data_IF_248154633238
#
_entry.id   IF_248154633238
#
_cell.length_a   1.000
_cell.length_b   1.000
_cell.length_c   1.000
_cell.angle_alpha   90.00
_cell.angle_beta   90.00
_cell.angle_gamma   90.00
#
_symmetry.space_group_name_H-M   'P 1'
#
loop_
_entity.id
_entity.type
_entity.pdbx_description
1 polymer ?
#
# COMPACT_ATOMS: atom_id res chain seq x y z
N UNK A 1 51.06 -9.79 19.82
CA UNK A 1 49.57 -9.44 19.16
C UNK A 1 49.00 -8.98 20.26
N UNK A 2 48.68 -7.77 19.65
CA UNK A 2 47.62 -6.89 20.87
C UNK A 2 46.22 -7.47 20.87
N UNK A 3 45.71 -7.39 22.00
CA UNK A 3 43.95 -8.20 22.45
C UNK A 3 43.35 -6.71 22.35
N UNK A 4 42.58 -6.51 21.25
CA UNK A 4 41.80 -5.83 20.83
C UNK A 4 40.15 -6.19 21.71
N UNK A 5 40.29 -5.33 23.26
CA UNK A 5 38.72 -5.00 24.33
C UNK A 5 37.79 -4.79 23.47
N UNK A 6 36.49 -5.36 22.71
CA UNK A 6 35.43 -5.37 22.26
C UNK A 6 34.23 -5.04 23.63
N UNK A 7 34.19 -3.58 23.86
CA UNK A 7 32.91 -3.02 24.81
C UNK A 7 32.36 -3.10 23.89
N UNK A 8 31.41 -4.27 24.28
CA UNK A 8 29.67 -3.48 23.53
C UNK A 8 29.44 -3.79 24.99
N UNK A 9 28.98 -2.65 25.49
CA UNK A 9 27.83 -1.67 26.31
C UNK A 9 26.67 -2.45 25.48
N UNK A 10 25.79 -3.54 26.81
CA UNK A 10 24.38 -3.85 26.59
C UNK A 10 23.77 -2.86 27.10
N UNK A 11 23.09 -1.51 26.38
CA UNK A 11 22.03 -0.55 26.32
C UNK A 11 20.95 -1.24 26.80
N UNK A 12 20.80 -1.69 28.06
CA UNK A 12 19.53 -1.89 28.44
C UNK A 12 18.48 -0.48 28.24
N UNK A 13 17.07 -0.82 27.53
CA UNK A 13 16.21 0.02 27.62
C UNK A 13 15.43 -0.41 28.91
N UNK A 14 15.30 0.14 29.88
CA UNK A 14 14.15 -0.46 30.81
C UNK A 14 13.26 0.80 30.23
N UNK A 15 12.19 0.10 30.12
CA UNK A 15 10.50 -0.01 30.26
C UNK A 15 10.62 0.66 32.19
N UNK A 16 9.76 1.60 32.13
CA UNK A 16 9.72 2.04 33.52
C UNK A 16 8.87 0.96 34.24
N UNK A 17 9.73 0.35 35.41
CA UNK A 17 8.73 -1.08 36.25
C UNK A 17 8.08 0.38 37.43
N UNK A 18 6.38 0.32 36.67
CA UNK A 18 5.87 0.78 37.92
C UNK A 18 5.35 -0.55 38.39
N UNK A 19 5.50 -0.78 39.96
CA UNK A 19 5.08 -1.90 40.40
C UNK A 19 3.62 -2.39 40.61
N UNK A 20 3.32 -3.28 40.64
CA UNK A 20 1.50 -3.47 40.47
C UNK A 20 1.55 -3.43 41.96
N UNK A 21 0.41 -2.44 42.29
CA UNK A 21 -0.36 -2.57 43.35
C UNK A 21 -1.22 -0.90 43.60
N UNK A 22 -2.75 -1.07 43.34
CA UNK A 22 -3.90 -0.17 44.19
C UNK A 22 -4.81 1.13 43.18
N UNK A 23 -5.82 0.20 43.11
CA UNK A 23 -6.91 1.09 42.32
C UNK A 23 -7.38 2.31 42.96
N UNK A 24 -7.20 3.90 42.64
CA UNK A 24 -7.21 5.18 42.78
C UNK A 24 -6.11 5.70 42.24
N UNK A 25 -7.13 6.71 41.22
CA UNK A 25 -7.08 8.48 41.16
C UNK A 25 -5.46 8.82 41.32
N UNK A 26 -5.27 8.95 39.93
CA UNK A 26 -5.00 10.52 39.86
C UNK A 26 -4.24 10.95 38.13
N UNK A 27 -4.84 11.77 37.48
CA UNK A 27 -4.25 12.18 36.29
C UNK A 27 -2.64 12.45 37.27
N UNK A 28 -1.55 12.06 36.74
CA UNK A 28 -0.10 12.78 36.98
C UNK A 28 0.09 13.55 35.90
N UNK A 29 -0.21 15.08 35.64
CA UNK A 29 0.10 15.43 34.23
C UNK A 29 1.46 15.05 34.12
N UNK A 30 1.73 14.75 32.72
CA UNK A 30 2.87 14.32 32.41
C UNK A 30 4.07 15.55 32.12
N UNK A 31 4.74 15.82 33.35
CA UNK A 31 5.57 16.86 33.21
C UNK A 31 6.73 16.83 31.93
N UNK A 32 6.40 17.88 31.38
CA UNK A 32 7.25 17.60 30.12
C UNK A 32 8.48 17.56 30.17
N UNK A 33 8.89 16.19 30.37
CA UNK A 33 10.39 16.20 30.59
C UNK A 33 11.04 16.63 29.60
N UNK A 34 11.89 17.76 29.90
CA UNK A 34 12.98 18.59 29.40
C UNK A 34 14.43 17.39 29.10
N UNK A 35 14.89 17.32 28.16
CA UNK A 35 15.95 16.46 27.99
C UNK A 35 17.04 17.78 27.61
N UNK A 36 18.27 17.22 28.01
CA UNK A 36 19.17 18.35 28.26
C UNK A 36 20.07 18.34 27.04
N UNK A 37 19.77 17.53 26.15
CA UNK A 37 20.12 18.00 24.66
C UNK A 37 19.20 18.18 23.30
N UNK A 38 17.96 18.68 24.17
CA UNK A 38 16.70 18.71 23.54
C UNK A 38 16.59 20.32 23.56
N UNK A 39 17.11 20.97 22.93
CA UNK A 39 16.76 22.48 22.94
C UNK A 39 15.45 23.05 21.86
N UNK A 40 14.91 24.31 23.06
CA UNK A 40 13.48 24.81 22.56
C UNK A 40 13.67 25.34 20.95
N UNK A 41 14.79 25.35 20.45
CA UNK A 41 15.19 26.07 19.36
C UNK A 41 15.20 25.04 18.37
N UNK A 42 15.21 23.90 18.85
CA UNK A 42 15.58 22.90 17.80
C UNK A 42 14.27 22.35 16.99
N UNK A 43 14.88 21.93 15.21
CA UNK A 43 13.46 21.74 14.60
C UNK A 43 12.60 20.42 15.03
N UNK A 44 13.35 19.75 15.97
CA UNK A 44 13.07 18.32 16.84
C UNK A 44 11.95 18.82 17.64
N UNK A 45 12.45 19.84 18.24
CA UNK A 45 11.58 19.96 19.81
C UNK A 45 10.06 19.38 19.57
N UNK A 46 9.18 20.17 19.12
CA UNK A 46 8.09 20.07 18.88
C UNK A 46 7.53 18.53 18.97
N UNK A 47 8.51 17.72 18.03
CA UNK A 47 7.81 16.41 17.40
C UNK A 47 8.35 15.40 18.38
N UNK A 48 9.72 15.47 19.27
CA UNK A 48 9.80 14.69 21.00
C UNK A 48 9.00 15.45 21.84
N UNK A 49 8.26 16.66 21.98
CA UNK A 49 7.08 16.58 23.28
C UNK A 49 6.32 15.76 22.60
N UNK A 50 5.48 15.93 21.43
CA UNK A 50 4.18 15.34 20.99
C UNK A 50 4.60 14.02 21.22
N UNK A 51 5.55 13.10 20.25
CA UNK A 51 5.88 11.73 20.84
C UNK A 51 5.94 11.10 22.40
N UNK A 52 6.43 12.05 22.98
CA UNK A 52 6.65 11.57 24.50
C UNK A 52 5.24 11.21 25.42
N UNK A 53 4.36 12.66 24.54
CA UNK A 53 3.17 12.86 25.65
C UNK A 53 1.87 11.45 25.07
N UNK A 54 2.86 11.38 23.95
CA UNK A 54 1.70 9.85 23.38
C UNK A 54 2.12 8.47 24.11
N UNK A 55 3.27 8.77 24.94
CA UNK A 55 4.15 7.48 25.07
C UNK A 55 5.07 6.64 23.58
N UNK A 56 5.20 7.00 22.73
CA UNK A 56 5.66 6.11 21.70
C UNK A 56 7.18 6.27 21.42
N UNK A 57 7.68 7.52 22.22
CA UNK A 57 9.16 7.01 22.47
C UNK A 57 9.59 7.51 24.23
N UNK A 58 10.07 7.26 24.71
CA UNK A 58 11.09 7.76 25.80
C UNK A 58 12.41 8.08 25.87
N UNK A 59 12.89 8.99 26.40
CA UNK A 59 14.27 9.52 26.98
C UNK A 59 15.24 8.49 27.72
N UNK A 60 16.43 8.77 27.70
CA UNK A 60 17.48 7.62 29.01
C UNK A 60 17.34 7.88 30.00
N UNK A 61 17.68 7.33 30.90
CA UNK A 61 18.23 7.66 32.64
C UNK A 61 18.93 8.93 32.86
N UNK A 62 19.45 8.98 32.05
CA UNK A 62 20.77 9.93 32.35
C UNK A 62 19.96 11.74 32.02
N UNK A 63 18.72 11.88 31.65
CA UNK A 63 17.92 12.81 31.40
C UNK A 63 18.34 13.41 29.86
N UNK A 64 18.83 12.35 29.03
CA UNK A 64 19.22 12.88 27.48
C UNK A 64 18.03 12.20 26.70
N UNK A 65 17.75 12.72 25.39
CA UNK A 65 17.27 12.13 24.59
C UNK A 65 17.83 11.64 23.20
N UNK A 66 18.90 11.73 23.00
CA UNK A 66 20.20 11.87 21.83
C UNK A 66 19.27 11.49 20.19
N UNK A 67 18.80 13.14 20.26
CA UNK A 67 18.60 13.27 18.91
C UNK A 67 19.06 12.74 17.86
N UNK A 68 20.39 12.64 17.59
CA UNK A 68 21.04 12.58 16.33
C UNK A 68 21.58 10.87 16.36
N UNK A 69 21.40 10.08 17.31
CA UNK A 69 21.52 8.27 17.44
C UNK A 69 20.52 8.08 16.30
N UNK A 70 21.13 6.93 15.66
CA UNK A 70 20.05 5.62 14.88
C UNK A 70 19.09 5.23 16.31
N UNK A 71 18.06 5.05 15.30
CA UNK A 71 17.20 3.93 15.91
C UNK A 71 17.32 2.95 15.05
N UNK A 72 17.27 1.85 16.18
CA UNK A 72 17.08 0.41 16.06
C UNK A 72 16.19 -0.31 14.87
N UNK A 73 16.13 -1.23 14.29
CA UNK A 73 14.73 -1.96 13.73
C UNK A 73 13.79 -1.58 14.95
N UNK A 74 14.01 -2.49 15.77
CA UNK A 74 13.11 -2.63 16.88
C UNK A 74 12.44 -1.54 17.69
N UNK A 75 13.27 -0.44 17.78
CA UNK A 75 12.85 0.56 18.20
C UNK A 75 11.92 1.83 16.98
N UNK A 76 12.18 1.07 15.83
CA UNK A 76 11.29 2.05 14.43
C UNK A 76 9.82 1.23 14.26
N UNK A 77 10.06 -0.12 14.48
CA UNK A 77 8.96 -0.84 14.14
C UNK A 77 7.90 -0.42 15.81
N UNK A 78 8.06 -0.32 16.54
CA UNK A 78 7.65 0.25 18.20
C UNK A 78 7.12 1.49 17.63
N UNK A 79 7.85 2.19 17.32
CA UNK A 79 7.47 3.72 17.31
C UNK A 79 6.37 3.95 15.90
N UNK A 80 6.17 3.40 15.13
CA UNK A 80 5.41 3.75 13.41
C UNK A 80 4.00 3.02 14.06
N UNK A 81 4.24 1.58 14.80
CA UNK A 81 2.97 1.12 15.07
C UNK A 81 2.16 1.35 16.08
N UNK A 82 3.07 2.15 17.22
CA UNK A 82 1.96 3.21 18.29
C UNK A 82 1.79 4.43 18.01
N UNK A 83 2.43 4.92 16.75
CA UNK A 83 1.78 6.21 16.09
C UNK A 83 0.67 5.86 15.33
N UNK A 84 -0.48 4.52 15.47
CA UNK A 84 -1.60 4.67 15.12
C UNK A 84 -2.45 3.88 16.41
N UNK A 85 -1.91 4.21 17.28
CA UNK A 85 -2.27 3.43 18.69
C UNK A 85 -2.36 4.29 19.27
N UNK A 86 -3.28 3.93 20.54
CA UNK A 86 -3.75 4.63 21.98
C UNK A 86 -3.90 3.96 23.21
N UNK A 87 -4.49 4.67 24.53
CA UNK A 87 -4.52 3.55 25.80
C UNK A 87 -5.84 3.73 25.91
N UNK A 88 -6.59 4.14 24.91
CA UNK A 88 -8.23 4.60 25.98
C UNK A 88 -9.40 3.69 26.49
N UNK A 89 -8.74 2.65 26.15
CA UNK A 89 -9.23 1.24 26.99
C UNK A 89 -8.30 0.64 27.96
N UNK A 90 -7.24 1.10 28.57
CA UNK A 90 -6.38 0.94 29.51
C UNK A 90 -5.48 -0.44 29.14
N UNK A 91 -5.67 -0.37 27.51
CA UNK A 91 -4.22 -1.29 26.97
C UNK A 91 -4.10 -0.57 25.84
N UNK A 92 -2.78 -0.51 25.20
CA UNK A 92 -2.69 -0.19 23.99
C UNK A 92 -3.14 -0.77 22.72
N UNK A 93 -3.99 -0.07 21.91
CA UNK A 93 -4.80 -0.34 20.99
C UNK A 93 -4.91 0.69 20.03
N UNK A 94 -5.20 -0.02 18.43
CA UNK A 94 -5.50 0.77 17.22
C UNK A 94 -6.34 2.05 17.88
N UNK A 95 -5.68 3.00 17.62
CA UNK A 95 -6.88 4.43 18.37
C UNK A 95 -7.88 4.51 17.38
N UNK A 96 -8.94 4.83 17.69
CA UNK A 96 -10.64 4.53 16.94
C UNK A 96 -10.50 5.95 15.95
N UNK A 97 -9.88 7.17 16.24
CA UNK A 97 -9.82 8.09 15.74
C UNK A 97 -8.76 7.67 14.08
N UNK A 98 -7.83 6.68 13.99
CA UNK A 98 -6.96 6.21 13.09
C UNK A 98 -8.03 4.61 12.30
N UNK A 99 -8.63 3.95 13.09
CA UNK A 99 -9.70 3.25 12.57
C UNK A 99 -11.00 3.55 11.62
N UNK A 100 -11.48 5.14 12.04
CA UNK A 100 -11.96 5.71 11.39
C UNK A 100 -11.68 5.73 9.46
N UNK A 101 -10.18 5.59 9.08
CA UNK A 101 -9.69 5.80 7.96
C UNK A 101 -9.63 4.50 7.17
N UNK A 102 -9.76 3.42 7.83
CA UNK A 102 -10.12 1.91 7.54
C UNK A 102 -11.60 1.61 6.93
N UNK A 103 -11.72 0.98 6.21
CA UNK A 103 -12.77 0.09 5.51
C UNK A 103 -13.03 -0.79 6.64
N UNK A 104 -14.34 -1.48 6.73
CA UNK A 104 -14.59 -1.64 7.68
C UNK A 104 -14.08 -3.62 7.52
N UNK A 105 -13.84 -4.00 6.16
CA UNK A 105 -13.40 -4.92 5.47
C UNK A 105 -11.84 -5.07 5.69
N UNK A 106 -11.28 -4.24 6.03
CA UNK A 106 -9.98 -3.75 6.58
C UNK A 106 -9.36 -3.56 7.71
N UNK A 107 -10.46 -3.34 8.25
CA UNK A 107 -10.42 -3.33 9.91
C UNK A 107 -9.80 -4.47 10.53
N UNK A 108 -10.29 -5.47 10.13
CA UNK A 108 -10.19 -7.11 10.56
C UNK A 108 -8.49 -7.54 10.46
N UNK A 109 -8.09 -6.88 9.61
CA UNK A 109 -6.72 -7.11 9.14
C UNK A 109 -5.87 -6.44 10.57
N UNK A 110 -6.34 -5.46 10.93
CA UNK A 110 -5.94 -4.98 11.95
C UNK A 110 -5.97 -5.29 13.45
N UNK A 111 -7.11 -5.43 13.73
CA UNK A 111 -7.35 -6.70 14.73
C UNK A 111 -7.18 -7.71 14.85
N UNK A 112 -6.62 -8.82 13.70
CA UNK A 112 -6.15 -9.79 13.37
C UNK A 112 -4.59 -10.17 14.38
N UNK A 113 -3.95 -8.56 13.96
CA UNK A 113 -2.73 -8.96 14.32
C UNK A 113 -2.71 -8.14 15.81
N UNK A 114 -4.06 -8.18 16.61
CA UNK A 114 -3.50 -7.81 18.10
C UNK A 114 -3.12 -9.01 18.97
N UNK A 115 -2.28 -9.16 19.39
CA UNK A 115 -1.60 -9.29 20.78
C UNK A 115 -1.91 -7.92 21.49
N UNK A 116 -2.32 -7.52 22.76
CA UNK A 116 -2.11 -6.35 23.33
C UNK A 116 -0.66 -6.18 23.32
N UNK A 117 -0.39 -4.74 22.93
CA UNK A 117 1.06 -4.45 23.03
C UNK A 117 1.88 -4.19 24.26
N UNK A 118 1.64 -5.02 24.84
CA UNK A 118 2.27 -5.58 26.05
C UNK A 118 3.78 -6.24 26.07
N UNK A 119 4.59 -5.51 26.63
CA UNK A 119 6.29 -6.16 26.30
C UNK A 119 6.44 -7.73 26.29
N UNK A 120 6.64 -8.35 25.50
CA UNK A 120 7.05 -9.41 25.34
C UNK A 120 8.82 -9.76 25.48
N UNK A 121 9.25 -10.72 25.95
CA UNK A 121 10.70 -11.29 25.98
C UNK A 121 11.15 -11.62 24.69
N UNK A 122 12.13 -10.96 24.00
CA UNK A 122 12.17 -9.61 24.37
C UNK A 122 11.52 -8.33 24.55
N UNK A 123 11.72 -7.02 24.91
CA UNK A 123 10.91 -6.18 25.18
C UNK A 123 10.30 -5.90 23.58
N UNK A 124 10.83 -5.90 22.50
CA UNK A 124 10.22 -6.18 21.23
C UNK A 124 9.83 -6.64 20.49
N UNK A 125 9.23 -7.68 21.07
CA UNK A 125 8.52 -9.16 20.60
C UNK A 125 7.39 -8.84 19.65
N UNK A 126 6.25 -8.19 20.75
CA UNK A 126 4.88 -7.93 19.93
C UNK A 126 4.64 -6.90 18.95
N UNK A 127 6.43 -6.27 18.67
CA UNK A 127 6.03 -5.18 17.48
C UNK A 127 6.38 -5.76 16.06
N UNK A 128 7.61 -7.19 16.54
CA UNK A 128 8.02 -7.99 15.68
C UNK A 128 6.88 -8.70 15.09
N UNK A 129 6.09 -9.45 15.59
CA UNK A 129 5.14 -10.02 15.51
C UNK A 129 4.11 -9.83 14.88
N UNK A 130 3.72 -8.31 15.95
CA UNK A 130 2.57 -7.24 14.54
C UNK A 130 2.97 -6.94 13.30
N UNK A 131 4.56 -6.48 13.10
CA UNK A 131 4.76 -6.02 11.90
C UNK A 131 5.12 -7.34 10.84
N UNK A 132 4.90 -8.38 11.22
CA UNK A 132 4.83 -9.74 10.38
C UNK A 132 3.60 -10.20 10.25
N UNK A 133 2.51 -10.17 11.27
CA UNK A 133 1.39 -10.42 10.67
C UNK A 133 0.31 -9.30 9.88
N UNK A 134 0.62 -8.26 9.99
CA UNK A 134 0.98 -7.22 9.01
C UNK A 134 1.67 -7.06 7.78
N UNK A 135 2.59 -7.76 7.58
CA UNK A 135 3.28 -8.39 6.52
C UNK A 135 4.30 -6.78 6.01
N UNK A 136 4.34 -5.92 7.29
CA UNK A 136 5.47 -4.71 7.44
C UNK A 136 7.04 -4.99 6.79
N UNK A 137 7.26 -6.14 7.58
CA UNK A 137 8.52 -7.14 7.41
C UNK A 137 8.16 -8.57 7.20
N UNK A 138 9.26 -9.07 6.05
CA UNK A 138 8.54 -10.75 5.86
C UNK A 138 9.25 -11.03 6.73
N UNK A 139 8.84 -12.49 7.51
CA UNK A 139 8.78 -13.73 7.87
C UNK A 139 10.39 -14.13 7.93
N UNK A 140 11.16 -14.16 9.38
CA UNK A 140 12.95 -14.35 9.77
C UNK A 140 13.24 -12.79 9.50
N UNK A 141 12.74 -11.78 8.43
CA UNK A 141 13.60 -10.39 8.42
C UNK A 141 13.73 -10.09 9.29
N UNK A 142 15.40 -9.91 9.95
CA UNK A 142 16.01 -9.21 11.20
C UNK A 142 16.00 -10.10 12.06
N UNK A 143 15.80 -11.66 12.05
CA UNK A 143 15.93 -12.50 13.23
C UNK A 143 17.63 -12.54 13.56
N UNK A 144 17.92 -12.05 15.02
CA UNK A 144 19.60 -11.84 15.36
C UNK A 144 19.86 -10.58 15.09
N UNK A 145 19.00 -9.42 14.33
CA UNK A 145 19.48 -8.10 13.77
C UNK A 145 18.25 -7.15 14.38
N UNK A 146 17.41 -7.09 14.93
CA UNK A 146 16.84 -6.15 15.12
C UNK A 146 17.18 -4.89 16.44
N UNK A 147 18.33 -5.05 16.88
CA UNK A 147 19.15 -3.99 17.63
C UNK A 147 19.93 -3.27 16.59
N UNK A 148 20.16 -3.38 15.20
CA UNK A 148 21.08 -2.89 13.95
C UNK A 148 20.10 -1.86 13.88
N UNK A 149 20.88 -0.78 13.34
CA UNK A 149 20.01 0.45 13.02
C UNK A 149 19.86 0.69 11.96
N UNK A 150 17.99 0.96 11.36
CA UNK A 150 17.52 0.84 10.04
C UNK A 150 18.15 1.85 9.04
N UNK A 151 17.87 1.77 7.99
CA UNK A 151 17.84 2.38 6.81
C UNK A 151 16.62 3.15 6.59
N UNK A 152 16.86 4.56 5.72
CA UNK A 152 15.59 5.09 5.47
C UNK A 152 15.18 4.22 4.38
N UNK A 153 15.61 3.73 3.50
CA UNK A 153 14.52 2.74 2.31
C UNK A 153 13.87 2.12 3.15
N UNK A 154 14.64 1.13 4.21
CA UNK A 154 14.02 0.17 4.70
C UNK A 154 13.01 0.67 5.67
N UNK A 155 12.65 1.57 6.55
CA UNK A 155 11.88 2.53 6.88
C UNK A 155 11.02 2.68 6.48
N UNK A 156 11.34 3.46 4.95
CA UNK A 156 10.09 3.94 4.16
C UNK A 156 9.35 2.56 3.60
N UNK A 157 9.77 1.55 3.26
CA UNK A 157 9.10 0.28 3.41
C UNK A 157 7.98 0.05 4.34
N UNK A 158 8.62 0.07 5.16
CA UNK A 158 7.57 -0.52 6.37
C UNK A 158 6.46 0.69 6.54
N UNK A 159 6.54 2.00 6.74
CA UNK A 159 6.20 2.76 6.54
C UNK A 159 4.93 2.88 5.24
N UNK A 160 5.24 2.52 3.99
CA UNK A 160 4.50 2.42 3.10
C UNK A 160 3.35 1.51 3.46
N UNK A 161 3.75 0.26 3.42
CA UNK A 161 3.02 -0.88 4.06
C UNK A 161 2.11 -0.32 5.29
N UNK A 162 2.24 -0.08 5.86
CA UNK A 162 1.41 0.26 7.12
C UNK A 162 0.38 1.17 7.20
N UNK A 163 0.67 2.91 6.33
CA UNK A 163 0.34 3.89 6.10
C UNK A 163 -1.17 3.49 5.30
N UNK A 164 -0.57 2.76 4.32
CA UNK A 164 -1.65 2.20 3.22
C UNK A 164 -2.47 0.98 3.73
N UNK A 165 -2.47 0.51 5.03
CA UNK A 165 -4.11 -0.03 6.14
C UNK A 165 -5.09 1.32 6.16
N UNK A 166 -4.24 2.38 6.62
CA UNK A 166 -5.00 3.05 6.92
C UNK A 166 -5.33 4.36 5.68
N UNK A 167 -4.73 4.59 4.45
CA UNK A 167 -4.78 5.95 3.70
C UNK A 167 -5.04 5.34 2.12
N UNK A 168 -4.83 3.98 2.15
CA UNK A 168 -4.41 3.19 0.88
C UNK A 168 -3.37 3.39 -0.01
N UNK A 169 -3.08 2.85 -0.90
CA UNK A 169 -2.15 2.66 -2.12
C UNK A 169 -2.27 3.56 -3.30
N UNK A 170 -1.02 4.32 -3.06
CA UNK A 170 -0.39 5.11 -4.72
C UNK A 170 -0.54 4.22 -5.81
N UNK A 171 -0.47 4.69 -6.88
CA UNK A 171 0.05 3.65 -8.37
C UNK A 171 1.22 3.67 -7.94
N UNK A 172 2.01 2.67 -8.55
CA UNK A 172 3.31 2.31 -8.82
C UNK A 172 3.64 3.40 -9.60
N UNK A 173 3.73 3.72 -10.66
CA UNK A 173 3.89 4.45 -11.62
C UNK A 173 4.43 6.07 -11.10
N UNK A 174 2.95 6.35 -10.40
CA UNK A 174 2.98 8.21 -9.93
C UNK A 174 3.73 8.15 -8.63
N UNK A 175 3.96 7.01 -8.18
CA UNK A 175 5.04 6.74 -6.71
C UNK A 175 6.19 6.88 -6.90
N UNK A 176 6.82 6.21 -8.07
CA UNK A 176 7.80 5.93 -9.26
C UNK A 176 8.70 7.32 -9.73
N UNK A 177 7.55 8.26 -10.28
CA UNK A 177 7.48 9.54 -10.90
C UNK A 177 8.06 10.57 -10.20
N UNK A 178 7.58 10.58 -8.43
CA UNK A 178 7.51 11.33 -7.34
C UNK A 178 8.63 11.00 -6.89
N UNK A 179 9.40 9.89 -6.80
CA UNK A 179 10.52 9.56 -6.44
C UNK A 179 11.82 10.05 -6.96
N UNK A 180 11.31 10.14 -8.75
CA UNK A 180 12.53 10.07 -9.53
C UNK A 180 12.65 12.02 -9.84
N UNK A 181 11.83 12.38 -9.50
CA UNK A 181 11.59 13.94 -10.18
C UNK A 181 12.06 14.43 -8.71
N UNK A 182 11.90 13.96 -7.71
CA UNK A 182 12.16 14.73 -6.25
C UNK A 182 13.84 14.40 -5.61
N UNK A 183 14.05 13.20 -5.77
CA UNK A 183 15.35 13.02 -5.44
C UNK A 183 16.40 12.65 -6.04
N UNK A 184 16.81 13.44 -6.25
CA UNK A 184 19.08 13.28 -6.97
C UNK A 184 19.37 12.12 -6.37
N UNK A 185 19.18 11.63 -5.60
CA UNK A 185 19.87 10.05 -5.43
C UNK A 185 18.69 8.82 -5.96
N UNK A 186 17.74 8.99 -5.82
CA UNK A 186 16.51 7.92 -6.30
C UNK A 186 17.15 6.35 -6.78
N UNK A 187 17.94 6.36 -7.90
CA UNK A 187 18.72 5.84 -8.26
C UNK A 187 20.31 5.24 -7.71
N UNK A 188 19.72 5.48 -6.05
CA UNK A 188 20.96 4.87 -5.34
C UNK A 188 19.82 3.61 -4.33
N UNK A 189 18.34 3.75 -4.17
CA UNK A 189 17.60 2.73 -3.86
C UNK A 189 17.43 1.94 -4.15
N UNK A 190 17.54 0.91 -3.79
CA UNK A 190 17.37 -0.32 -4.08
C UNK A 190 15.91 -0.69 -5.11
N UNK A 191 15.75 -1.47 -6.13
CA UNK A 191 14.31 -1.64 -7.08
C UNK A 191 13.53 -2.27 -5.92
N UNK A 192 13.69 -2.97 -5.12
CA UNK A 192 12.26 -2.95 -4.10
C UNK A 192 11.92 -2.03 -3.27
N UNK A 193 12.35 -1.06 -2.65
CA UNK A 193 12.25 -0.02 -2.08
C UNK A 193 11.63 1.17 -2.77
N UNK A 194 11.88 1.47 -4.10
CA UNK A 194 11.89 2.68 -4.90
C UNK A 194 10.31 2.68 -5.18
N UNK A 195 9.67 2.44 -5.06
CA UNK A 195 7.76 2.92 -5.20
C UNK A 195 7.53 3.17 -3.58
N UNK A 196 8.06 2.23 -2.61
CA UNK A 196 7.71 3.01 -1.14
C UNK A 196 8.57 4.33 -0.71
N UNK A 197 9.77 4.65 -1.22
CA UNK A 197 10.12 5.71 -1.19
C UNK A 197 9.36 7.41 -2.05
N UNK A 198 9.02 6.77 -3.10
CA UNK A 198 7.53 7.38 -4.13
C UNK A 198 6.54 7.93 -3.48
N UNK A 199 6.11 6.74 -2.68
CA UNK A 199 4.68 6.34 -2.18
C UNK A 199 4.76 7.30 -0.91
N UNK A 200 5.66 7.37 -0.01
CA UNK A 200 5.83 7.82 1.01
C UNK A 200 5.83 9.74 1.09
N UNK A 201 6.85 10.38 -0.26
CA UNK A 201 6.82 11.28 -0.75
C UNK A 201 5.41 11.90 -1.08
N UNK A 202 4.80 10.82 -1.67
CA UNK A 202 3.56 11.42 -2.13
C UNK A 202 2.30 11.87 -1.02
N UNK A 203 2.62 11.18 0.15
CA UNK A 203 1.98 11.14 1.18
C UNK A 203 2.80 12.02 2.20
N UNK A 204 3.84 12.56 1.83
CA UNK A 204 4.34 13.40 2.74
C UNK A 204 4.65 13.45 4.38
N UNK A 205 5.06 12.22 4.15
CA UNK A 205 5.84 11.19 5.42
C UNK A 205 6.82 11.50 5.52
N UNK A 206 7.81 11.06 4.63
CA UNK A 206 9.18 11.17 4.27
C UNK A 206 9.55 11.84 2.45
N UNK A 207 9.81 13.55 2.75
CA UNK A 207 10.06 13.79 1.43
C UNK A 207 11.28 14.91 0.93
N UNK A 208 12.82 13.58 2.03
CA UNK A 208 14.06 13.79 1.78
C UNK A 208 14.51 15.20 2.43
N UNK A 209 15.12 15.62 2.12
CA UNK A 209 16.50 16.83 2.54
C UNK A 209 16.28 18.12 1.78
N UNK A 210 16.53 19.14 2.45
CA UNK A 210 16.18 20.43 1.01
C UNK A 210 17.11 20.75 0.28
N UNK A 211 18.18 19.98 0.14
CA UNK A 211 18.91 19.60 -1.12
C UNK A 211 18.16 19.08 -2.26
N UNK A 212 17.34 18.18 -2.22
CA UNK A 212 16.51 17.31 -2.91
C UNK A 212 17.38 15.59 -2.83
N UNK A 213 17.59 15.53 -1.09
CA UNK A 213 18.19 13.97 -1.95
C UNK A 213 17.84 13.35 -0.71
N UNK A 214 17.14 12.39 -1.21
CA UNK A 214 16.82 10.86 0.27
C UNK A 214 17.37 10.56 0.88
N UNK A 215 18.67 10.00 0.66
CA UNK A 215 19.82 9.28 1.53
C UNK A 215 19.66 7.92 2.04
N UNK A 216 18.76 7.27 0.55
CA UNK A 216 18.72 5.82 0.96
C UNK A 216 18.61 4.81 2.06
N UNK A 217 20.61 4.85 2.12
CA UNK A 217 21.28 4.26 2.56
C UNK A 217 22.15 4.89 3.92
N UNK A 218 21.52 5.93 4.26
CA UNK A 218 21.65 6.68 5.60
C UNK A 218 20.60 6.21 7.01
N UNK A 219 21.08 5.91 7.85
CA UNK A 219 19.92 6.04 9.45
C UNK A 219 18.72 6.65 9.52
N UNK A 220 17.96 6.22 9.96
CA UNK A 220 16.39 7.15 10.48
C UNK A 220 17.43 7.46 11.98
N UNK A 221 17.51 8.88 12.14
CA UNK A 221 17.87 9.78 13.88
C UNK A 221 16.51 9.48 14.64
N UNK A 222 16.71 9.36 15.90
CA UNK A 222 15.84 9.57 16.70
C UNK A 222 14.93 11.25 16.65
N UNK A 223 15.50 12.07 16.48
CA UNK A 223 14.70 12.85 16.02
C UNK A 223 13.62 12.57 14.31
N UNK A 224 14.42 12.01 13.34
CA UNK A 224 13.72 11.81 12.67
C UNK A 224 12.49 10.86 12.77
N UNK A 225 12.50 9.83 13.24
CA UNK A 225 11.57 8.71 14.14
C UNK A 225 10.70 9.63 15.16
N UNK A 226 10.94 10.48 15.70
CA UNK A 226 9.77 11.28 16.31
C UNK A 226 8.96 12.26 15.46
N UNK A 227 9.77 12.97 14.32
CA UNK A 227 8.84 13.38 13.39
C UNK A 227 7.91 12.56 12.84
N UNK A 228 8.34 11.08 12.37
CA UNK A 228 7.92 10.37 11.63
C UNK A 228 6.93 10.10 12.34
N UNK A 229 6.63 9.81 13.72
CA UNK A 229 5.49 9.45 14.48
C UNK A 229 4.13 10.37 14.37
N UNK A 230 4.79 11.45 14.69
CA UNK A 230 3.78 12.68 14.37
C UNK A 230 3.04 12.94 13.24
N UNK A 231 3.62 12.97 12.32
CA UNK A 231 3.31 12.65 10.73
C UNK A 231 2.17 11.54 10.48
N UNK A 232 2.51 10.32 11.05
CA UNK A 232 1.73 8.95 10.82
C UNK A 232 0.58 9.25 11.98
N UNK A 233 0.52 10.17 12.73
CA UNK A 233 -0.58 10.13 13.84
C UNK A 233 -1.65 10.96 13.39
N UNK A 234 -0.99 12.36 12.65
CA UNK A 234 -1.85 13.01 12.51
C UNK A 234 -1.39 13.80 10.75
N UNK A 235 -2.76 13.09 9.68
CA UNK A 235 -2.20 13.42 8.17
C UNK A 235 -2.41 15.13 8.07
N UNK A 236 -2.82 15.64 8.71
CA UNK A 236 -2.91 16.96 8.52
C UNK A 236 -1.50 17.69 8.42
N UNK A 237 -0.58 17.26 9.13
CA UNK A 237 0.74 17.78 9.69
C UNK A 237 1.67 17.16 8.45
N UNK A 238 1.51 16.42 7.64
CA UNK A 238 1.76 16.04 6.33
C UNK A 238 2.25 17.12 5.15
N UNK A 239 3.23 16.92 4.43
CA UNK A 239 3.17 18.22 3.05
C UNK A 239 3.44 17.19 2.00
N UNK A 240 2.41 16.87 1.34
CA UNK A 240 2.17 15.94 0.30
C UNK A 240 2.79 15.92 -0.73
N UNK A 241 3.78 15.63 -2.01
CA UNK A 241 4.22 15.61 -3.02
C UNK A 241 3.64 15.40 -3.94
N UNK A 242 3.89 16.34 -5.10
CA UNK A 242 2.75 15.85 -6.44
C UNK A 242 3.69 16.29 -7.88
N UNK A 243 4.36 15.38 -8.58
CA UNK A 243 4.74 15.27 -9.40
C UNK A 243 4.37 15.64 -10.88
N UNK A 244 5.25 16.58 -11.39
CA UNK A 244 4.74 17.06 -12.60
C UNK A 244 4.23 16.35 -13.61
N UNK A 245 2.87 16.54 -13.88
CA UNK A 245 2.04 15.52 -14.44
C UNK A 245 2.21 15.95 -15.94
N UNK A 246 2.54 17.44 -16.28
CA UNK A 246 2.27 17.58 -17.53
C UNK A 246 2.76 16.50 -18.97
N UNK A 247 1.51 16.34 -20.04
CA UNK A 247 1.74 15.31 -20.98
C UNK A 247 1.52 14.10 -20.95
N UNK A 248 1.74 13.27 -19.43
CA UNK A 248 1.13 12.00 -19.30
C UNK A 248 -0.19 12.18 -19.40
N UNK A 249 -0.42 10.49 -19.68
CA UNK A 249 -1.58 10.22 -19.95
C UNK A 249 -2.29 9.70 -18.45
N UNK A 250 -2.80 10.42 -17.47
CA UNK A 250 -3.53 10.42 -16.40
C UNK A 250 -5.11 10.44 -15.98
N UNK A 251 -5.73 10.13 -15.08
CA UNK A 251 -6.55 10.54 -14.48
C UNK A 251 -6.86 9.97 -13.28
N UNK A 252 -7.86 10.88 -12.35
CA UNK A 252 -8.16 9.98 -11.56
C UNK A 252 -9.02 9.35 -11.42
N UNK A 253 -8.78 8.07 -10.67
CA UNK A 253 -9.82 6.71 -10.77
C UNK A 253 -10.33 6.14 -9.14
N UNK A 254 -11.18 5.85 -8.96
CA UNK A 254 -11.79 4.67 -7.84
C UNK A 254 -10.55 4.32 -7.02
N UNK A 255 -10.33 4.45 -5.76
CA UNK A 255 -9.58 3.49 -4.95
C UNK A 255 -10.11 2.48 -5.15
N UNK A 256 -8.98 1.33 -3.96
CA UNK A 256 -9.47 0.55 -3.40
C UNK A 256 -11.23 0.76 -2.70
N UNK A 257 -12.17 -0.20 -2.59
CA UNK A 257 -13.50 0.04 -1.88
C UNK A 257 -12.87 0.26 -0.44
N UNK A 258 -13.85 1.45 -0.07
CA UNK A 258 -13.57 2.45 1.05
C UNK A 258 -12.58 3.12 0.97
N UNK A 259 -11.64 3.29 0.43
CA UNK A 259 -10.40 4.54 0.38
C UNK A 259 -10.42 5.43 -0.89
N UNK A 260 -10.06 6.34 -1.16
CA UNK A 260 -10.14 7.52 -1.52
C UNK A 260 -9.85 7.20 -3.03
N UNK A 261 -10.00 8.23 -4.16
CA UNK A 261 -9.56 7.74 -5.20
C UNK A 261 -8.35 8.21 -5.24
N UNK A 262 -7.52 7.68 -6.37
CA UNK A 262 -5.89 8.32 -6.64
C UNK A 262 -5.73 8.31 -7.89
N UNK A 263 -4.85 9.34 -7.80
CA UNK A 263 -4.31 9.13 -9.57
C UNK A 263 -3.84 7.66 -10.30
N UNK A 264 -4.12 7.62 -11.28
CA UNK A 264 -3.29 6.54 -12.40
C UNK A 264 -3.07 7.01 -13.69
N UNK A 265 -1.64 6.97 -13.83
CA UNK A 265 -0.48 7.15 -15.00
C UNK A 265 -1.11 5.75 -15.72
N UNK A 266 -2.04 5.90 -16.72
CA UNK A 266 -2.01 4.78 -18.10
C UNK A 266 -0.81 4.66 -18.91
N UNK A 267 -1.13 3.42 -19.44
CA UNK A 267 0.59 3.19 -20.27
C UNK A 267 0.52 4.47 -21.65
N UNK A 268 -0.40 5.05 -21.72
CA UNK A 268 -0.34 5.87 -23.20
C UNK A 268 -1.92 6.93 -22.97
N UNK A 269 -1.93 7.65 -24.26
CA UNK A 269 -3.42 8.43 -24.23
C UNK A 269 -4.16 7.41 -24.46
N UNK A 270 -3.97 6.74 -25.63
CA UNK A 270 -4.95 6.07 -26.36
C UNK A 270 -5.72 5.12 -24.81
N UNK A 271 -5.01 4.25 -24.22
CA UNK A 271 -5.70 3.45 -23.16
C UNK A 271 -5.78 4.62 -21.93
N UNK A 272 -5.85 5.35 -21.71
CA UNK A 272 -6.53 6.89 -20.99
C UNK A 272 -8.00 6.99 -21.56
N UNK A 273 -7.70 7.23 -22.90
CA UNK A 273 -8.79 7.49 -23.30
C UNK A 273 -10.49 6.88 -23.27
N UNK A 274 -9.58 5.44 -23.78
CA UNK A 274 -11.07 3.88 -23.68
C UNK A 274 -10.61 3.68 -22.45
N UNK A 275 -10.24 3.85 -21.12
CA UNK A 275 -10.95 3.94 -20.16
C UNK A 275 -11.65 4.80 -19.64
N UNK A 276 -11.79 6.12 -20.05
CA UNK A 276 -13.07 7.33 -20.05
C UNK A 276 -14.12 7.11 -20.83
N UNK A 277 -14.36 6.42 -21.82
CA UNK A 277 -15.53 5.57 -22.93
C UNK A 277 -15.98 4.60 -22.32
N UNK A 278 -15.22 3.49 -21.60
CA UNK A 278 -15.52 2.50 -20.93
C UNK A 278 -16.69 2.55 -19.58
N UNK A 279 -15.52 3.40 -19.03
CA UNK A 279 -15.97 4.01 -17.74
C UNK A 279 -17.55 5.12 -17.80
N UNK A 280 -17.38 5.36 -18.73
CA UNK A 280 -18.92 6.25 -19.22
C UNK A 280 -19.92 5.17 -19.66
N UNK A 281 -19.72 4.54 -20.50
CA UNK A 281 -20.63 3.22 -20.95
C UNK A 281 -21.48 2.18 -19.94
N UNK A 282 -20.26 2.28 -18.67
CA UNK A 282 -21.22 1.49 -17.53
C UNK A 282 -22.42 1.87 -16.93
N UNK A 283 -22.86 3.13 -17.86
CA UNK A 283 -24.27 3.59 -17.14
C UNK A 283 -25.23 3.21 -18.31
N UNK A 284 -24.42 2.75 -19.53
CA UNK A 284 -25.86 1.93 -20.35
C UNK A 284 -26.10 0.29 -20.06
N UNK A 285 -25.39 -0.44 -19.01
CA UNK A 285 -25.38 -1.71 -18.94
C UNK A 285 -26.27 -2.29 -17.95
N UNK A 286 -26.89 -2.72 -18.46
CA UNK A 286 -28.15 -3.76 -18.20
C UNK A 286 -27.76 -4.66 -16.96
N UNK A 287 -27.61 -4.17 -16.14
CA UNK A 287 -26.78 -4.96 -15.02
C UNK A 287 -26.35 -4.32 -13.75
N UNK A 288 -25.28 -4.36 -13.25
CA UNK A 288 -24.73 -3.58 -11.76
C UNK A 288 -22.81 -3.70 -12.49
N UNK A 289 -22.56 -2.78 -11.94
CA UNK A 289 -21.35 -2.24 -12.08
C UNK A 289 -20.21 -1.52 -11.02
N UNK A 290 -18.45 -1.58 -11.03
CA UNK A 290 -18.03 -1.40 -10.13
C UNK A 290 -16.96 -0.99 -11.06
N UNK A 291 -15.90 -0.17 -9.99
CA UNK A 291 -14.93 0.47 -10.86
C UNK A 291 -13.61 0.54 -9.69
N UNK A 292 -12.25 -0.19 -9.84
CA UNK A 292 -11.19 0.08 -8.75
C UNK A 292 -9.66 0.04 -9.26
N UNK A 293 -8.97 0.76 -9.07
CA UNK A 293 -7.61 0.51 -9.92
C UNK A 293 -7.87 0.43 -11.01
N UNK A 294 -8.63 1.64 -11.75
CA UNK A 294 -8.50 1.42 -12.93
C UNK A 294 -9.05 0.32 -13.73
N UNK A 295 -9.91 -0.72 -13.29
CA UNK A 295 -10.54 -1.93 -13.25
C UNK A 295 -12.16 -1.50 -13.17
N UNK A 296 -12.55 -1.87 -14.69
CA UNK A 296 -14.34 -1.77 -14.78
C UNK A 296 -14.59 -3.34 -14.40
N UNK A 297 -15.59 -3.38 -13.47
CA UNK A 297 -16.60 -4.67 -13.71
C UNK A 297 -18.20 -4.37 -13.86
N UNK A 298 -18.36 -5.87 -14.40
CA UNK A 298 -19.98 -5.97 -14.97
C UNK A 298 -20.18 -7.14 -14.08
N UNK A 299 -21.69 -7.32 -13.72
CA UNK A 299 -22.06 -7.92 -12.84
C UNK A 299 -23.96 -8.00 -13.55
N UNK A 300 -24.32 -9.47 -12.60
CA UNK A 300 -26.33 -9.42 -12.91
C UNK A 300 -26.69 -8.62 -12.47
N UNK A 301 -26.59 -8.65 -11.29
CA UNK A 301 -27.20 -7.92 -10.05
C UNK A 301 -25.99 -7.52 -8.87
N UNK A 302 -27.15 -6.95 -7.74
CA UNK A 302 -26.48 -6.15 -6.70
C UNK A 302 -25.70 -7.50 -5.68
N UNK A 303 -26.42 -8.39 -5.72
CA UNK A 303 -26.14 -9.60 -4.71
C UNK A 303 -24.71 -10.14 -5.42
N UNK A 304 -24.45 -9.95 -6.68
CA UNK A 304 -23.19 -11.28 -7.31
C UNK A 304 -22.07 -9.93 -7.19
N UNK A 305 -22.33 -8.81 -6.95
CA UNK A 305 -21.09 -7.50 -7.21
C UNK A 305 -21.44 -7.65 -5.50
N UNK A 306 -21.99 -7.90 -4.13
CA UNK A 306 -21.34 -7.83 -3.21
C UNK A 306 -21.11 -8.54 -2.97
N UNK A 307 -21.00 -10.15 -3.41
CA UNK A 307 -20.57 -11.10 -3.45
C UNK A 307 -18.75 -10.99 -3.61
N UNK A 308 -18.91 -10.38 -5.14
CA UNK A 308 -17.62 -10.40 -5.43
C UNK A 308 -16.23 -9.24 -4.92
N UNK A 309 -16.81 -8.38 -3.79
CA UNK A 309 -16.92 -7.16 -3.39
C UNK A 309 -16.80 -8.18 -1.81
N UNK A 310 -17.10 -8.72 -1.33
CA UNK A 310 -17.48 -9.83 -0.05
C UNK A 310 -15.88 -10.67 -0.65
N UNK A 311 -15.86 -11.15 -1.47
CA UNK A 311 -14.68 -12.56 -1.53
C UNK A 311 -13.35 -11.97 -1.55
N UNK A 312 -13.28 -10.59 -2.40
CA UNK A 312 -11.88 -9.81 -2.30
C UNK A 312 -11.88 -9.41 -0.56
N UNK A 313 -12.54 -8.78 -0.07
CA UNK A 313 -12.69 -8.33 1.46
C UNK A 313 -12.09 -9.40 2.20
N UNK A 314 -12.87 -10.90 2.53
CA UNK A 314 -12.65 -11.39 3.02
C UNK A 314 -11.23 -12.55 2.85
N UNK A 315 -11.15 -12.57 1.84
CA UNK A 315 -10.14 -13.09 1.07
C UNK A 315 -10.06 -14.68 1.27
N UNK A 316 -11.24 -14.48 0.71
CA UNK A 316 -11.87 -15.82 0.70
C UNK A 316 -11.43 -16.68 -0.86
N UNK A 317 -10.25 -16.97 -0.28
CA UNK A 317 -9.14 -17.39 -1.99
C UNK A 317 -9.42 -18.87 -2.04
N UNK A 318 -10.39 -19.65 -1.69
CA UNK A 318 -11.22 -20.80 -1.91
C UNK A 318 -12.35 -20.56 -2.05
N UNK A 319 -12.75 -19.25 -2.49
CA UNK A 319 -14.16 -19.46 -2.81
C UNK A 319 -14.43 -19.30 -4.71
N UNK A 320 -15.01 -20.96 -4.93
CA UNK A 320 -14.69 -21.37 -6.83
C UNK A 320 -15.51 -20.19 -7.56
N UNK A 321 -15.86 -19.34 -6.88
CA UNK A 321 -17.48 -19.09 -7.80
C UNK A 321 -16.95 -17.47 -8.08
N UNK A 322 -17.58 -17.31 -9.79
CA UNK A 322 -17.33 -16.24 -10.62
C UNK A 322 -18.55 -15.74 -10.35
N UNK A 323 -18.13 -14.50 -9.96
CA UNK A 323 -19.62 -13.53 -9.72
C UNK A 323 -19.88 -11.96 -10.72
N UNK A 324 -18.97 -11.97 -11.61
CA UNK A 324 -18.32 -10.80 -12.68
C UNK A 324 -19.16 -11.75 -14.10
N UNK A 325 -19.47 -10.93 -14.51
CA UNK A 325 -19.92 -11.12 -16.15
C UNK A 325 -18.48 -10.92 -17.06
N UNK A 326 -17.61 -9.62 -17.18
CA UNK A 326 -16.83 -9.38 -16.99
C UNK A 326 -15.76 -7.89 -16.19
N UNK A 327 -14.73 -8.57 -16.61
CA UNK A 327 -14.00 -7.30 -16.10
C UNK A 327 -12.84 -6.51 -16.99
N UNK A 328 -12.31 -5.70 -17.39
CA UNK A 328 -11.57 -4.76 -17.95
C UNK A 328 -11.17 -4.20 -17.51
N UNK A 329 -9.54 -4.16 -16.90
CA UNK A 329 -8.76 -3.68 -16.64
C UNK A 329 -7.38 -2.82 -17.35
N UNK A 330 -7.40 -1.20 -16.90
CA UNK A 330 -6.78 -0.48 -17.69
C UNK A 330 -5.72 -0.20 -17.18
N UNK A 331 -4.82 -1.00 -16.68
CA UNK A 331 -3.74 -1.04 -15.67
C UNK A 331 -2.59 -1.60 -16.33
N UNK A 332 -1.28 -1.72 -15.95
CA UNK A 332 0.34 -1.20 -16.52
C UNK A 332 0.34 -1.53 -18.22
N UNK A 333 1.11 -1.93 -18.81
CA UNK A 333 1.56 -2.07 -20.33
C UNK A 333 0.20 -2.88 -21.13
N UNK A 334 -1.22 -3.05 -20.83
CA UNK A 334 -1.90 -3.85 -21.26
C UNK A 334 -3.00 -4.32 -20.91
N UNK A 335 -4.36 -3.68 -21.76
CA UNK A 335 -5.59 -4.50 -21.31
C UNK A 335 -5.74 -5.81 -20.98
N UNK A 336 -6.16 -5.70 -19.48
CA UNK A 336 -6.38 -7.14 -19.34
C UNK A 336 -8.13 -7.61 -18.68
N UNK A 337 -8.62 -8.69 -19.38
CA UNK A 337 -9.81 -9.15 -19.21
C UNK A 337 -10.07 -10.17 -19.19
N UNK A 338 -11.14 -10.31 -17.61
CA UNK A 338 -11.49 -11.48 -17.54
C UNK A 338 -13.29 -11.73 -17.90
N UNK A 339 -13.16 -12.43 -18.76
CA UNK A 339 -14.50 -12.98 -19.22
C UNK A 339 -15.36 -14.25 -18.80
N UNK A 340 -16.49 -14.10 -18.45
CA UNK A 340 -17.23 -15.41 -17.57
C UNK A 340 -17.87 -16.10 -19.29
N UNK A 341 -17.66 -17.09 -19.35
CA UNK A 341 -18.04 -17.82 -20.40
C UNK A 341 -19.75 -18.55 -20.72
N UNK A 342 -19.80 -18.76 -18.96
CA UNK A 342 -21.28 -19.23 -18.67
C UNK A 342 -22.44 -18.09 -19.63
N UNK A 343 -23.61 -19.36 -20.29
CA UNK A 343 -24.56 -18.99 -20.84
C UNK A 343 -24.53 -17.22 -21.32
N UNK A 344 -25.85 -17.18 -19.60
CA UNK A 344 -26.44 -16.13 -19.36
C UNK A 344 -25.50 -14.76 -19.21
N UNK A 345 -24.35 -15.30 -18.42
CA UNK A 345 -22.69 -14.10 -17.82
C UNK A 345 -22.15 -13.39 -19.33
N UNK A 346 -22.10 -14.50 -20.34
CA UNK A 346 -21.61 -13.91 -22.13
C UNK A 346 -22.67 -13.43 -22.53
N UNK A 347 -23.75 -14.11 -22.57
CA UNK A 347 -24.75 -12.98 -23.05
C UNK A 347 -24.73 -11.75 -22.67
N UNK A 348 -25.23 -10.81 -21.47
CA UNK A 348 -25.10 -9.94 -21.03
C UNK A 348 -23.13 -9.24 -21.43
N UNK A 349 -22.27 -9.66 -21.24
CA UNK A 349 -21.25 -9.32 -21.69
C UNK A 349 -20.38 -9.38 -22.72
N UNK A 350 -21.16 -9.69 -24.04
CA UNK A 350 -21.00 -9.67 -24.72
C UNK A 350 -20.58 -8.36 -26.00
N UNK A 351 -21.43 -7.68 -25.34
CA UNK A 351 -21.92 -6.31 -26.02
C UNK A 351 -20.80 -5.11 -25.65
N UNK A 352 -19.96 -5.26 -24.47
CA UNK A 352 -19.42 -4.68 -23.67
C UNK A 352 -17.73 -5.12 -24.26
N UNK A 353 -17.51 -6.31 -24.42
CA UNK A 353 -16.69 -6.73 -24.61
C UNK A 353 -16.56 -6.62 -26.43
N UNK A 354 -17.30 -6.78 -26.93
CA UNK A 354 -17.37 -6.25 -28.20
C UNK A 354 -17.36 -4.88 -28.65
N UNK A 355 -17.85 -3.84 -28.26
CA UNK A 355 -17.67 -2.61 -28.07
C UNK A 355 -16.26 -2.57 -27.48
N UNK A 356 -15.55 -2.43 -26.98
CA UNK A 356 -13.81 -2.42 -26.01
C UNK A 356 -13.45 -3.03 -27.30
N UNK A 357 -13.60 -4.13 -27.42
CA UNK A 357 -12.59 -4.97 -29.09
C UNK A 357 -12.53 -3.69 -30.50
N UNK A 358 -14.01 -3.85 -30.86
CA UNK A 358 -13.93 -2.56 -31.61
C UNK A 358 -13.39 -1.33 -31.22
N UNK A 359 -13.28 -0.26 -29.75
CA UNK A 359 -12.81 0.61 -29.64
C UNK A 359 -10.78 0.21 -30.20
N UNK A 360 -10.35 -1.06 -29.51
CA UNK A 360 -9.26 -0.57 -29.35
C UNK A 360 -8.07 -1.30 -30.48
N UNK A 361 -9.05 -2.31 -31.66
CA UNK A 361 -8.50 -2.46 -32.98
C UNK A 361 -9.02 -1.98 -34.38
N UNK A 362 -10.27 -0.91 -33.95
CA UNK A 362 -10.75 -0.11 -35.44
C UNK A 362 -11.16 -1.33 -36.51
N UNK A 363 -10.78 -1.06 -37.31
CA UNK A 363 -10.85 -1.61 -38.57
C UNK A 363 -10.67 -3.39 -38.15
N UNK A 364 -10.51 -4.02 -37.27
CA UNK A 364 -9.55 -4.82 -37.29
C UNK A 364 -10.93 -5.86 -36.20
N UNK A 365 -11.20 -4.67 -35.29
CA UNK A 365 -12.31 -5.27 -34.42
C UNK A 365 -12.95 -6.46 -34.23
N UNK A 366 -13.51 -6.39 -36.05
CA UNK A 366 -14.57 -7.73 -36.69
C UNK A 366 -14.00 -8.98 -36.16
N UNK A 367 -12.63 -8.89 -36.89
CA UNK A 367 -11.32 -9.91 -36.94
C UNK A 367 -11.30 -10.34 -35.51
N UNK A 368 -11.05 -9.61 -34.73
CA UNK A 368 -10.58 -10.18 -33.34
C UNK A 368 -11.54 -10.89 -32.76
N UNK A 369 -12.56 -10.33 -32.76
CA UNK A 369 -14.08 -10.67 -31.98
C UNK A 369 -14.35 -12.44 -32.58
N UNK A 370 -13.82 -12.53 -34.08
CA UNK A 370 -13.87 -13.63 -34.94
C UNK A 370 -13.09 -14.70 -33.55
N UNK A 371 -12.08 -14.49 -33.32
CA UNK A 371 -10.91 -14.87 -32.47
C UNK A 371 -11.45 -14.93 -30.94
N UNK A 372 -11.76 -14.04 -30.76
CA UNK A 372 -12.47 -14.35 -29.27
C UNK A 372 -13.65 -15.17 -28.92
N UNK A 373 -14.69 -15.44 -30.36
CA UNK A 373 -15.53 -16.10 -30.13
C UNK A 373 -15.45 -17.73 -30.76
N UNK A 374 -14.13 -17.64 -31.23
CA UNK A 374 -13.58 -19.03 -31.16
C UNK A 374 -13.37 -19.57 -29.93
N UNK A 375 -11.99 -18.90 -29.15
CA UNK A 375 -11.98 -19.77 -27.88
C UNK A 375 -12.99 -19.61 -27.16
N UNK A 376 -13.96 -18.51 -27.20
CA UNK A 376 -15.46 -18.52 -26.39
C UNK A 376 -16.13 -20.05 -26.02
N UNK A 377 -15.73 -20.97 -27.67
CA UNK A 377 -16.67 -22.02 -28.19
C UNK A 377 -15.99 -23.30 -27.55
N UNK A 378 -14.38 -22.97 -27.52
CA UNK A 378 -13.20 -24.14 -26.85
C UNK A 378 -13.67 -24.27 -25.65
N UNK A 379 -13.40 -22.84 -24.58
CA UNK A 379 -13.42 -22.76 -23.57
C UNK A 379 -14.96 -23.56 -23.02
N UNK A 380 -16.35 -23.21 -23.93
CA UNK A 380 -17.63 -23.56 -22.89
C UNK A 380 -17.58 -25.48 -23.51
N UNK A 381 -16.81 -25.49 -24.68
CA UNK A 381 -16.65 -27.10 -24.67
C UNK A 381 -15.69 -27.80 -23.70
N UNK A 382 -15.26 -26.98 -22.78
CA UNK A 382 -14.24 -27.36 -21.85
C UNK A 382 -12.94 -27.95 -22.27
N UNK A 383 -12.55 -27.36 -23.66
CA UNK A 383 -10.99 -27.63 -24.24
C UNK A 383 -10.50 -26.33 -23.57
N UNK A 384 -8.68 -26.56 -23.65
CA UNK A 384 -7.46 -25.34 -23.06
C UNK A 384 -7.90 -24.42 -24.52
N UNK A 385 -7.61 -23.36 -23.92
CA UNK A 385 -7.31 -22.18 -25.12
C UNK A 385 -6.28 -21.87 -25.04
N UNK A 386 -5.18 -21.59 -25.82
CA UNK A 386 -3.72 -21.01 -25.84
C UNK A 386 -3.65 -20.25 -27.02
N UNK A 387 -4.03 -18.96 -27.30
CA UNK A 387 -3.76 -18.32 -28.35
C UNK A 387 -2.73 -16.96 -27.96
N UNK A 388 -1.88 -16.65 -28.81
CA UNK A 388 -1.03 -15.62 -28.90
C UNK A 388 -0.51 -15.56 -30.53
N UNK A 389 -1.16 -14.16 -30.59
CA UNK A 389 -1.40 -13.67 -31.98
C UNK A 389 -0.89 -12.29 -32.41
N UNK A 390 -0.16 -11.72 -32.55
CA UNK A 390 -0.27 -10.50 -33.35
C UNK A 390 -1.05 -9.69 -34.64
N UNK A 391 -2.35 -9.02 -33.66
CA UNK A 391 -2.82 -8.53 -34.80
C UNK A 391 -3.36 -7.34 -35.03
N UNK A 392 -3.12 -6.46 -35.75
CA UNK A 392 -2.71 -4.43 -35.99
C UNK A 392 -1.76 -3.92 -34.81
N UNK A 393 -0.69 -5.09 -35.34
CA UNK A 393 0.61 -4.58 -34.54
C UNK A 393 0.68 -5.17 -32.49
N UNK A 394 -1.08 -5.55 -32.49
CA UNK A 394 -0.99 -5.64 -30.66
C UNK A 394 -1.08 -7.10 -30.41
N UNK A 395 -0.60 -7.43 -29.78
CA UNK A 395 -0.12 -8.88 -28.86
C UNK A 395 -1.53 -8.85 -28.65
N UNK A 396 -2.44 -10.41 -29.17
CA UNK A 396 -3.31 -10.89 -27.82
C UNK A 396 -2.96 -11.86 -27.52
N UNK A 397 -3.39 -12.44 -26.31
CA UNK A 397 -3.25 -13.34 -25.58
C UNK A 397 -4.04 -13.72 -25.10
N UNK A 398 -4.88 -15.55 -25.36
CA UNK A 398 -6.03 -15.83 -24.83
C UNK A 398 -5.69 -17.28 -23.83
N UNK A 399 -6.63 -17.33 -22.71
CA UNK A 399 -5.97 -18.69 -22.13
C UNK A 399 -7.45 -18.49 -21.08
N UNK A 400 -7.33 -19.91 -20.18
CA UNK A 400 -8.51 -20.85 -19.89
C UNK A 400 -7.84 -21.51 -18.56
N UNK A 401 -6.80 -20.97 -17.94
CA UNK A 401 -6.67 -21.42 -16.82
C UNK A 401 -8.25 -22.06 -15.45
N UNK A 402 -9.35 -21.03 -15.96
CA UNK A 402 -10.55 -21.76 -14.95
C UNK A 402 -11.65 -21.91 -16.62
N UNK A 403 -12.04 -22.76 -16.25
CA UNK A 403 -13.18 -23.23 -17.11
C UNK A 403 -14.14 -23.04 -17.45
N UNK A 404 -14.50 -21.88 -16.75
CA UNK A 404 -15.60 -20.81 -16.83
C UNK A 404 -15.18 -19.59 -17.37
N UNK A 405 -13.51 -19.31 -17.25
CA UNK A 405 -13.63 -17.82 -17.54
C UNK A 405 -12.39 -18.07 -18.49
N UNK A 406 -12.27 -16.50 -19.69
CA UNK A 406 -10.92 -16.26 -20.36
C UNK A 406 -10.67 -15.19 -19.71
N UNK A 407 -8.92 -15.83 -19.83
CA UNK A 407 -8.12 -14.13 -19.29
C UNK A 407 -7.70 -14.05 -21.11
N UNK A 408 -8.14 -12.68 -21.32
CA UNK A 408 -7.68 -11.64 -22.96
C UNK A 408 -6.70 -11.00 -22.09
N UNK A 409 -5.72 -11.00 -22.84
CA UNK A 409 -4.39 -9.88 -22.65
C UNK A 409 -4.14 -9.45 -24.08
N UNK A 410 -4.57 -8.33 -24.06
CA UNK A 410 -4.23 -6.87 -25.63
C UNK A 410 -3.04 -6.06 -24.83
N UNK A 411 -2.23 -5.95 -25.77
CA UNK A 411 -1.25 -5.14 -25.26
C UNK A 411 -1.38 -3.43 -25.87
N UNK A 412 -1.08 -2.52 -25.12
CA UNK A 412 -1.79 -1.04 -24.86
C UNK A 412 -0.82 -0.69 -25.69
N UNK A 413 0.02 -1.32 -26.73
CA UNK A 413 1.07 -0.41 -27.64
C UNK A 413 0.49 -0.92 -28.64
N UNK A 414 0.88 -1.05 -30.32
CA UNK A 414 1.01 -0.89 -31.07
C UNK A 414 2.14 -1.20 -32.05
N UNK A 415 2.83 -2.26 -31.89
CA UNK A 415 3.97 -2.10 -32.69
C UNK A 415 3.93 -1.95 -34.37
N UNK A 416 4.03 -0.25 -34.44
CA UNK A 416 3.33 -0.51 -35.59
C UNK A 416 5.05 0.63 -36.41
N UNK A 417 6.05 -0.02 -35.57
CA UNK A 417 7.58 0.16 -36.43
C UNK A 417 8.72 -1.01 -35.15
#
# INVERSE_FOLDING_TARGET
MRKLLSWVAAVTLVAGVIGIGGNGSKAQAAEAQSFKDVSVNAWYYSYVNDALSRGVISGFPNGTFKPDDPVTVAQFLKIVLLSYADESYGYKYWAESQLEYVPDWNKRNLHAAVGTFDEGSPWYEVYVDVATDLFLIPEGEYVGRYNEPITREKAASIIDELDSYFHGFSQKEYSMLTGTQLFKDFNRTEDYYEQAVGSIAVRGIMVGNDKGYFNPKSYISRAEAAKISSLLNDPKKRTPKTPNMAGLPYATVPGQLGYPDRIHIFANHEMMKNYKVMKDRQNDYDGFVSGTFATLRYFKDEEAKFNNDKKAYYLLVNDPNIYHDVTISFDSNAYSINLNVEKEALNRAKTELKYFVELVFGANGAKVFTELESAIVNAQARKDVDVDKVIAGRQLVISNANPKVLNIGISAYSDSK
#
